data_IF_905512079095
#
_entry.id   IF_905512079095
#
_cell.length_a   1.000
_cell.length_b   1.000
_cell.length_c   1.000
_cell.angle_alpha   90.00
_cell.angle_beta   90.00
_cell.angle_gamma   90.00
#
_symmetry.space_group_name_H-M   'P 1'
#
loop_
_entity.id
_entity.type
_entity.pdbx_description
1 polymer ?
#
# COMPACT_ATOMS: atom_id res chain seq x y z
N UNK A 1 -2.85 -17.74 11.25
CA UNK A 1 -1.29 -17.60 10.65
C UNK A 1 -1.52 -16.44 10.11
N UNK A 2 -1.12 -15.06 10.40
CA UNK A 2 -1.01 -14.10 9.47
C UNK A 2 0.01 -13.95 8.37
N UNK A 3 -0.50 -13.86 6.94
CA UNK A 3 0.20 -13.98 5.68
C UNK A 3 1.01 -12.74 6.16
N UNK A 4 2.52 -13.31 5.52
CA UNK A 4 3.82 -12.24 5.72
C UNK A 4 3.38 -11.00 5.24
N UNK A 5 3.48 -9.80 5.84
CA UNK A 5 3.25 -8.67 5.37
C UNK A 5 4.40 -8.09 4.86
N UNK A 6 4.00 -7.43 3.35
CA UNK A 6 5.48 -6.89 3.03
C UNK A 6 5.48 -5.27 3.76
N UNK A 7 7.22 -5.31 4.23
CA UNK A 7 7.43 -3.80 4.52
C UNK A 7 8.65 -3.20 4.45
N UNK A 8 8.89 -1.67 4.45
CA UNK A 8 9.95 -1.44 3.77
C UNK A 8 10.48 0.09 4.88
N UNK A 9 11.44 -0.16 5.15
CA UNK A 9 12.00 1.19 6.24
C UNK A 9 12.68 2.16 5.37
N UNK A 10 12.81 3.17 5.06
CA UNK A 10 13.66 4.65 4.72
C UNK A 10 13.63 5.31 5.71
N UNK A 11 14.94 6.39 5.71
CA UNK A 11 14.65 7.79 6.40
C UNK A 11 13.93 7.93 7.71
N UNK A 12 13.61 6.44 8.54
CA UNK A 12 13.24 6.39 9.45
C UNK A 12 11.72 6.52 9.55
N UNK A 13 10.97 6.27 8.72
CA UNK A 13 9.78 5.66 8.77
C UNK A 13 9.47 4.07 7.74
N UNK A 14 8.52 3.73 8.38
CA UNK A 14 7.79 2.36 8.05
C UNK A 14 6.88 2.28 6.75
N UNK A 15 6.96 2.06 6.33
CA UNK A 15 5.78 1.35 5.48
C UNK A 15 5.72 0.08 4.83
N UNK A 16 4.35 -0.28 5.43
CA UNK A 16 4.06 -1.80 5.09
C UNK A 16 2.09 -1.72 4.83
N UNK A 17 2.16 -3.19 4.17
CA UNK A 17 1.04 -3.36 3.83
C UNK A 17 0.21 -4.18 4.19
N UNK A 18 -0.85 -4.45 5.00
CA UNK A 18 -1.30 -5.38 5.96
C UNK A 18 -2.71 -5.77 5.76
N UNK A 19 -3.40 -6.07 6.50
CA UNK A 19 -4.75 -6.22 6.98
C UNK A 19 -4.31 -6.15 8.68
N UNK A 20 -5.53 -5.11 9.10
CA UNK A 20 -4.99 -3.89 10.19
C UNK A 20 -6.14 -4.98 11.05
N UNK A 21 -7.19 -5.39 10.67
CA UNK A 21 -8.04 -6.12 11.37
C UNK A 21 -8.01 -7.86 11.62
N UNK A 22 -8.39 -8.04 13.01
CA UNK A 22 -8.70 -9.49 13.09
C UNK A 22 -9.40 -10.52 12.09
N UNK A 23 -10.78 -9.59 11.50
CA UNK A 23 -11.03 -10.54 10.32
C UNK A 23 -10.96 -10.59 9.09
N UNK A 24 -9.71 -10.02 8.75
CA UNK A 24 -9.03 -9.67 7.43
C UNK A 24 -10.04 -9.16 6.15
N UNK A 25 -10.45 -8.11 6.61
CA UNK A 25 -11.47 -7.10 5.86
C UNK A 25 -10.83 -5.70 5.92
N UNK A 26 -10.01 -5.69 6.70
CA UNK A 26 -9.88 -3.68 6.24
C UNK A 26 -8.10 -4.38 5.68
N UNK A 27 -8.23 -3.91 4.53
CA UNK A 27 -6.38 -4.13 3.99
C UNK A 27 -6.25 -2.63 3.69
N UNK A 28 -4.73 -2.21 4.36
CA UNK A 28 -4.72 -0.90 4.14
C UNK A 28 -2.78 -0.87 4.05
N UNK A 29 -2.51 0.32 2.64
CA UNK A 29 -0.37 0.38 2.75
C UNK A 29 -0.47 1.35 4.20
N UNK A 30 -0.16 1.34 4.56
CA UNK A 30 0.50 2.59 5.73
C UNK A 30 2.05 3.12 5.85
N UNK A 31 1.92 4.16 5.90
CA UNK A 31 3.43 4.77 6.48
C UNK A 31 3.47 5.18 8.53
N UNK A 32 4.30 4.42 9.04
CA UNK A 32 4.02 4.19 10.72
C UNK A 32 5.78 4.94 10.92
N UNK A 33 5.63 4.74 12.27
CA UNK A 33 6.70 5.43 12.75
C UNK A 33 7.48 6.50 11.90
N UNK A 34 6.93 7.17 11.42
CA UNK A 34 7.21 8.73 11.25
C UNK A 34 7.57 9.74 12.02
N UNK A 35 8.15 10.98 11.87
CA UNK A 35 7.68 11.97 13.02
C UNK A 35 6.59 13.34 12.30
N UNK A 36 6.24 12.49 10.95
CA UNK A 36 5.34 13.25 10.06
C UNK A 36 3.81 12.79 10.63
N UNK A 37 2.58 13.39 10.52
CA UNK A 37 1.34 12.22 10.01
C UNK A 37 1.24 11.14 9.31
N UNK A 38 1.12 10.24 10.42
CA UNK A 38 0.82 8.78 9.88
C UNK A 38 -0.30 8.67 8.64
N UNK A 39 0.04 8.29 7.97
CA UNK A 39 -0.70 8.04 6.21
C UNK A 39 -1.14 6.60 6.15
N UNK A 40 -2.23 6.80 5.93
CA UNK A 40 -3.07 5.16 5.51
C UNK A 40 -3.98 5.16 3.98
N UNK A 41 -3.98 4.03 3.19
CA UNK A 41 -5.35 4.10 2.21
C UNK A 41 -6.35 4.24 2.49
N UNK A 42 -7.39 4.62 1.99
CA UNK A 42 -9.34 5.04 2.54
C UNK A 42 -9.47 3.60 2.91
N UNK A 43 -10.15 3.59 3.91
CA UNK A 43 -10.75 2.46 4.75
C UNK A 43 -12.34 1.84 3.82
N UNK A 44 -12.19 0.66 3.79
CA UNK A 44 -13.35 -0.19 3.06
C UNK A 44 -13.61 0.52 2.19
N UNK A 45 -12.85 1.26 0.92
CA UNK A 45 -12.76 1.88 0.09
C UNK A 45 -11.93 0.62 -1.78
N UNK A 46 -13.14 -0.02 -2.18
CA UNK A 46 -12.81 -0.64 -2.97
C UNK A 46 -11.81 -0.34 -4.50
N UNK A 47 -12.49 1.16 -4.39
CA UNK A 47 -11.21 1.33 -5.94
C UNK A 47 -9.48 1.58 -4.93
N UNK A 48 -9.70 1.86 -3.97
CA UNK A 48 -8.08 1.83 -3.11
C UNK A 48 -7.51 0.37 -2.92
N UNK A 49 -8.31 -0.35 -2.53
CA UNK A 49 -8.13 -1.55 -2.17
C UNK A 49 -8.96 -3.26 -2.18
N UNK A 50 -8.77 -4.01 -3.52
CA UNK A 50 -9.94 -5.31 -2.98
C UNK A 50 -9.48 -6.03 -2.69
N UNK A 51 -9.52 -6.95 -1.50
CA UNK A 51 -8.65 -8.05 -0.91
C UNK A 51 -7.49 -8.52 -1.38
N UNK A 52 -6.43 -7.47 -1.01
CA UNK A 52 -5.55 -7.24 -1.28
C UNK A 52 -4.76 -8.82 -1.23
N UNK A 53 -3.79 -9.82 -2.09
CA UNK A 53 -2.92 -10.08 -1.48
C UNK A 53 -1.59 -9.57 -1.65
N UNK A 54 -0.91 -8.74 -0.26
CA UNK A 54 0.55 -8.24 -0.67
C UNK A 54 1.70 -9.08 -1.22
N UNK A 55 2.47 -8.99 -2.12
CA UNK A 55 3.32 -9.60 -2.71
C UNK A 55 4.53 -8.92 -1.75
N UNK A 56 5.17 -8.04 -2.05
CA UNK A 56 6.72 -7.41 -1.72
C UNK A 56 6.55 -5.54 -1.63
N UNK A 57 7.40 -5.26 -0.93
CA UNK A 57 7.40 -3.60 -1.21
C UNK A 57 9.24 -3.36 -1.37
N UNK A 58 9.20 -2.58 -2.34
CA UNK A 58 10.35 -1.93 -2.97
C UNK A 58 10.65 -0.43 -2.84
N UNK A 59 11.59 0.49 -3.07
CA UNK A 59 12.11 1.68 -2.79
C UNK A 59 12.99 1.58 -4.41
N UNK A 60 12.22 1.99 -5.06
CA UNK A 60 12.65 2.37 -6.33
C UNK A 60 12.90 3.87 -6.72
N UNK A 61 14.64 4.26 -6.94
CA UNK A 61 14.48 5.31 -7.73
C UNK A 61 13.94 6.11 -9.02
N UNK A 62 13.32 7.06 -9.03
CA UNK A 62 12.23 7.73 -10.08
C UNK A 62 13.04 8.86 -10.56
N UNK A 63 13.87 8.56 -11.89
CA UNK A 63 14.81 9.61 -12.42
C UNK A 63 15.96 9.59 -11.81
N UNK A 64 16.84 10.77 -12.05
CA UNK A 64 18.28 11.19 -11.62
C UNK A 64 18.37 11.90 -10.20
N UNK A 65 17.41 12.64 -9.19
CA UNK A 65 17.29 12.63 -8.11
C UNK A 65 16.87 11.67 -6.90
N UNK A 66 18.02 11.47 -6.16
CA UNK A 66 17.72 10.27 -5.25
C UNK A 66 16.96 10.55 -4.33
N UNK A 67 16.35 11.83 -3.96
CA UNK A 67 14.96 12.52 -3.49
C UNK A 67 13.48 11.92 -3.98
N UNK A 68 13.50 11.62 -5.45
CA UNK A 68 12.54 11.55 -6.29
C UNK A 68 11.87 9.81 -5.86
N UNK A 69 13.10 8.93 -4.87
CA UNK A 69 12.61 7.82 -5.45
C UNK A 69 11.12 7.39 -4.29
N UNK A 70 10.34 6.10 -5.03
CA UNK A 70 9.15 5.80 -4.17
C UNK A 70 8.83 4.96 -4.13
N UNK A 71 8.16 4.26 -2.90
CA UNK A 71 8.00 3.00 -2.50
C UNK A 71 7.07 2.07 -3.46
N UNK A 72 7.33 1.23 -3.99
CA UNK A 72 6.21 0.45 -4.59
C UNK A 72 6.10 -0.80 -4.14
N UNK A 73 4.29 -0.64 -4.46
CA UNK A 73 4.00 -2.45 -3.39
C UNK A 73 3.10 -2.78 -4.74
N UNK A 74 3.89 -4.13 -4.47
CA UNK A 74 3.13 -5.09 -5.97
C UNK A 74 2.60 -6.54 -4.73
N UNK A 75 0.98 -6.15 -5.68
CA UNK A 75 -0.25 -6.69 -4.84
C UNK A 75 -0.78 -7.59 -6.09
N UNK A 76 -1.96 -8.42 -5.66
CA UNK A 76 -2.66 -8.90 -6.62
C UNK A 76 -4.38 -8.43 -5.55
N UNK A 77 -4.77 -8.19 -6.41
CA UNK A 77 -6.64 -8.04 -6.53
C UNK A 77 -7.82 -9.25 -6.69
N UNK A 78 -8.62 -10.04 -5.68
CA UNK A 78 -9.48 -10.40 -6.74
C UNK A 78 -10.82 -9.53 -6.87
N UNK A 79 -11.00 -10.05 -8.81
CA UNK A 79 -12.40 -9.15 -8.60
C UNK A 79 -13.39 -10.41 -8.76
N UNK A 80 -14.27 -9.81 -7.77
CA UNK A 80 -15.10 -10.81 -7.24
C UNK A 80 -16.73 -10.06 -8.03
N UNK A 81 -17.13 -10.85 -8.45
CA UNK A 81 -18.58 -10.49 -9.25
C UNK A 81 -19.77 -10.70 -7.93
N UNK A 82 -20.68 -9.75 -8.49
CA UNK A 82 -22.46 -10.05 -7.63
C UNK A 82 -22.26 -11.18 -7.14
N UNK A 83 -21.67 -12.02 -7.38
CA UNK A 83 -21.97 -13.48 -7.14
C UNK A 83 -21.34 -14.26 -5.67
N UNK A 84 -20.12 -13.34 -5.33
CA UNK A 84 -19.42 -13.84 -4.68
C UNK A 84 -18.08 -14.89 -5.40
N UNK A 85 -18.45 -14.94 -6.46
CA UNK A 85 -17.34 -16.07 -7.42
C UNK A 85 -16.12 -14.89 -7.92
N UNK A 86 -14.53 -15.63 -7.57
CA UNK A 86 -13.67 -14.48 -8.00
C UNK A 86 -13.63 -15.26 -9.65
N UNK A 87 -13.60 -13.58 -10.33
CA UNK A 87 -13.57 -13.77 -11.37
C UNK A 87 -12.62 -13.62 -12.50
N UNK A 88 -11.67 -12.99 -11.73
CA UNK A 88 -10.09 -12.62 -12.40
C UNK A 88 -9.64 -11.89 -11.60
N UNK A 89 -8.11 -12.36 -11.51
CA UNK A 89 -6.94 -11.96 -10.39
C UNK A 89 -6.52 -10.71 -11.20
N UNK A 90 -6.15 -9.39 -10.99
CA UNK A 90 -5.67 -8.73 -11.08
C UNK A 90 -3.91 -8.22 -10.34
N UNK A 91 -2.82 -7.88 -11.40
CA UNK A 91 -1.60 -7.93 -10.77
C UNK A 91 -1.69 -6.35 -10.48
N UNK A 92 -1.05 -5.40 -9.63
CA UNK A 92 -1.18 -4.24 -9.13
C UNK A 92 0.27 -3.78 -8.65
N UNK A 93 0.21 -2.12 -9.01
CA UNK A 93 1.24 -1.72 -8.40
C UNK A 93 0.81 -0.67 -7.81
N UNK A 94 1.39 -0.42 -6.26
CA UNK A 94 0.66 0.99 -5.66
C UNK A 94 2.20 1.62 -5.90
N UNK A 95 2.54 2.75 -5.59
CA UNK A 95 3.50 3.70 -5.23
C UNK A 95 3.04 4.74 -4.79
N UNK A 96 3.78 5.19 -3.77
CA UNK A 96 3.99 5.95 -2.56
C UNK A 96 5.02 6.84 -2.81
N UNK A 97 5.01 8.34 -2.25
CA UNK A 97 6.22 9.65 -2.37
C UNK A 97 6.38 8.74 -0.96
N UNK A 98 8.07 9.04 -0.91
CA UNK A 98 8.00 9.16 0.80
C UNK A 98 8.15 10.36 1.83
N UNK A 99 8.91 11.54 0.15
CA UNK A 99 8.96 12.83 0.60
C UNK A 99 7.34 13.44 0.17
N UNK A 100 6.61 13.30 1.28
CA UNK A 100 5.88 14.44 1.53
C UNK A 100 6.24 16.01 1.27
N UNK A 101 6.30 16.21 0.07
CA UNK A 101 6.92 17.82 0.45
C UNK A 101 6.18 18.82 0.58
N UNK A 102 4.54 18.47 0.67
CA UNK A 102 3.14 18.91 0.82
C UNK A 102 2.45 17.96 2.32
N UNK A 103 1.75 18.82 3.06
CA UNK A 103 1.14 17.95 4.69
C UNK A 103 -0.10 17.95 4.07
N UNK A 104 -0.22 18.12 2.90
CA UNK A 104 -1.86 18.22 2.02
C UNK A 104 -1.97 17.40 0.86
N UNK A 105 -1.44 16.77 0.22
CA UNK A 105 -1.49 15.50 -0.89
C UNK A 105 -2.09 14.23 -0.49
N UNK A 106 -3.10 14.00 -0.44
CA UNK A 106 -3.80 12.77 -0.32
C UNK A 106 -2.45 11.63 -1.61
N UNK A 107 -2.61 10.93 -0.81
CA UNK A 107 -1.57 9.34 -2.21
C UNK A 107 -2.64 9.43 -3.26
N UNK A 108 -1.84 9.84 -4.27
CA UNK A 108 -2.36 9.93 -5.58
C UNK A 108 -1.65 8.08 -6.20
N UNK A 109 -2.82 7.57 -6.50
CA UNK A 109 -2.42 6.51 -7.58
C UNK A 109 -1.32 6.75 -8.58
#
# INVERSE_FOLDING_TARGET
LFPPAPSFSADQELFSAMYIDFMGTDAAIFRSLTRRNAVRTDQHNSKWLSEPIFVDAHLIPDGTDPNDAKVYFFFKEKLVDNSGTTKQIHSMIARICPVSKDVHTPLST
#
